data_IF_948835488609
#
_entry.id   IF_948835488609
#
_cell.length_a   1.000
_cell.length_b   1.000
_cell.length_c   1.000
_cell.angle_alpha   90.00
_cell.angle_beta   90.00
_cell.angle_gamma   90.00
#
_symmetry.space_group_name_H-M   'P 1'
#
loop_
_entity.id
_entity.type
_entity.pdbx_description
1 polymer ?
#
# COMPACT_ATOMS: atom_id res chain seq x y z
N UNK A 1 11.14 0.17 9.07
CA UNK A 1 9.88 0.06 8.57
C UNK A 1 10.12 1.09 7.33
N UNK A 2 10.26 0.63 6.55
CA UNK A 2 10.26 1.10 4.92
C UNK A 2 8.84 2.42 4.82
N UNK A 3 8.87 3.33 5.26
CA UNK A 3 7.65 4.09 4.67
C UNK A 3 7.69 3.98 3.14
N UNK A 4 6.31 3.45 2.54
CA UNK A 4 6.20 3.90 0.84
C UNK A 4 6.26 5.29 0.55
N UNK A 5 6.65 5.45 -0.57
CA UNK A 5 7.32 6.69 -1.29
C UNK A 5 6.59 6.29 -2.44
N UNK A 6 5.92 7.08 -2.84
CA UNK A 6 4.95 7.03 -4.64
C UNK A 6 5.69 6.19 -5.72
N UNK A 7 6.54 6.33 -5.49
CA UNK A 7 7.84 5.48 -5.91
C UNK A 7 7.95 3.64 -5.57
N UNK A 8 7.60 3.47 -4.69
CA UNK A 8 7.46 2.09 -4.43
C UNK A 8 6.20 1.73 -5.17
N UNK A 9 5.47 2.63 -4.76
CA UNK A 9 3.76 2.08 -5.22
C UNK A 9 4.16 1.21 -7.22
N UNK A 10 4.86 2.00 -7.68
CA UNK A 10 5.24 1.83 -9.38
C UNK A 10 5.85 -0.14 -9.20
N UNK A 11 6.46 -0.58 -8.30
CA UNK A 11 6.92 -1.60 -8.00
C UNK A 11 5.68 -2.53 -6.77
N UNK A 12 4.89 -2.14 -5.93
CA UNK A 12 4.17 -2.91 -4.88
C UNK A 12 2.69 -3.28 -6.21
N UNK A 13 2.40 -4.25 -6.15
CA UNK A 13 1.14 -4.74 -6.73
C UNK A 13 -0.04 -4.94 -5.01
N UNK A 14 -0.75 -4.43 -5.52
CA UNK A 14 -1.84 -4.05 -4.59
C UNK A 14 -2.92 -5.32 -4.22
N UNK A 15 -2.61 -6.16 -3.55
CA UNK A 15 -3.89 -7.38 -3.39
C UNK A 15 -5.31 -7.30 -2.55
N UNK A 16 -4.87 -6.82 -1.22
CA UNK A 16 -5.45 -6.57 -0.03
C UNK A 16 -5.16 -4.93 0.56
N UNK A 17 -6.42 -4.57 1.39
CA UNK A 17 -6.28 -3.52 2.09
C UNK A 17 -6.53 -4.33 3.26
N UNK A 18 -5.73 -3.13 4.38
CA UNK A 18 -6.34 -3.38 5.65
C UNK A 18 -5.68 -2.12 6.77
N UNK A 19 -6.58 -1.57 7.88
CA UNK A 19 -6.02 -0.41 8.53
C UNK A 19 -4.58 -1.61 9.23
N UNK A 20 -3.33 -0.73 9.52
CA UNK A 20 -2.13 -0.63 10.41
C UNK A 20 -2.83 -1.34 11.95
N UNK A 21 -1.96 -2.14 12.64
CA UNK A 21 -1.94 -2.45 13.72
C UNK A 21 -2.15 -1.35 14.85
N UNK A 22 -2.57 -1.09 16.37
CA UNK A 22 -2.00 0.18 17.12
C UNK A 22 -0.78 0.71 17.03
N UNK A 23 0.57 0.14 16.64
CA UNK A 23 1.65 0.63 16.74
C UNK A 23 1.63 1.37 15.57
N UNK A 24 0.71 1.22 14.16
CA UNK A 24 1.02 2.06 12.89
C UNK A 24 1.67 0.94 12.00
N UNK A 25 1.70 -0.23 12.43
CA UNK A 25 2.53 -1.47 11.73
C UNK A 25 1.65 -2.24 10.91
N UNK A 26 2.63 -2.57 9.92
CA UNK A 26 1.42 -3.01 8.43
C UNK A 26 2.51 -4.55 9.06
N UNK A 27 1.71 -6.12 8.79
CA UNK A 27 2.33 -7.32 8.70
C UNK A 27 3.33 -7.80 7.93
N UNK A 28 4.42 -8.44 8.04
CA UNK A 28 5.57 -8.65 7.24
C UNK A 28 4.49 -8.96 5.32
N UNK A 29 5.66 -8.45 4.38
CA UNK A 29 4.69 -8.66 3.29
C UNK A 29 4.08 -7.31 2.85
N UNK A 30 3.48 -6.73 4.02
CA UNK A 30 2.62 -5.41 3.89
C UNK A 30 3.35 -4.29 4.04
N UNK A 31 2.46 -2.99 3.36
CA UNK A 31 3.32 -2.05 3.04
C UNK A 31 2.48 -0.84 2.94
N UNK A 32 3.11 0.07 4.55
CA UNK A 32 2.21 1.12 4.74
C UNK A 32 2.28 2.37 4.15
N UNK A 33 0.95 2.37 3.72
CA UNK A 33 0.82 3.69 2.79
C UNK A 33 0.85 5.32 3.58
N UNK A 34 1.18 6.58 2.84
CA UNK A 34 0.82 7.52 3.67
C UNK A 34 -0.21 8.30 4.36
N UNK A 35 -1.33 7.47 3.69
CA UNK A 35 -3.02 7.92 4.35
C UNK A 35 -3.09 6.60 5.38
N UNK A 36 -1.98 6.01 6.09
CA UNK A 36 -2.20 5.34 6.98
C UNK A 36 -2.80 3.92 6.88
N UNK A 37 -2.69 3.40 6.11
CA UNK A 37 -3.29 1.98 5.48
C UNK A 37 -2.30 1.17 4.83
N UNK A 38 -2.20 -0.07 5.40
CA UNK A 38 -1.74 -1.30 4.73
C UNK A 38 -1.85 -1.96 3.69
N UNK A 39 -1.20 -1.63 2.88
CA UNK A 39 -1.40 -2.73 1.39
C UNK A 39 -0.69 -4.00 1.29
N UNK A 40 -1.03 -4.63 0.63
CA UNK A 40 -0.84 -6.39 0.48
C UNK A 40 -0.26 -6.04 -1.19
N UNK A 41 1.49 -6.44 -1.05
CA UNK A 41 1.86 -6.71 -2.35
C UNK A 41 1.92 -7.64 -3.59
N UNK A 42 1.33 -8.86 -2.53
CA UNK A 42 0.34 -10.29 -3.69
C UNK A 42 1.70 -10.95 -4.57
N UNK A 43 2.95 -10.58 -4.18
CA UNK A 43 4.17 -11.22 -4.75
C UNK A 43 4.27 -10.60 -6.18
N UNK A 44 3.73 -9.52 -6.36
CA UNK A 44 3.75 -8.99 -7.44
C UNK A 44 3.13 -8.93 -8.59
N UNK A 45 2.16 -9.44 -8.45
CA UNK A 45 0.57 -10.14 -9.29
C UNK A 45 -0.22 -9.01 -10.19
N UNK A 46 -0.54 -7.73 -9.37
CA UNK A 46 -1.25 -6.93 -9.85
C UNK A 46 -0.74 -5.42 -9.53
N UNK A 47 -0.24 -4.67 -10.20
CA UNK A 47 0.37 -3.35 -10.08
C UNK A 47 -0.35 -2.49 -9.92
N UNK A 48 -0.06 -1.89 -8.11
CA UNK A 48 -0.84 -0.49 -7.99
C UNK A 48 -0.65 0.53 -9.08
N UNK A 49 -1.34 0.80 -9.80
CA UNK A 49 -1.28 2.07 -10.56
C UNK A 49 -2.48 3.10 -10.33
N UNK A 50 -2.54 4.35 -10.57
CA UNK A 50 -3.17 5.56 -10.61
C UNK A 50 -4.82 5.62 -10.86
N UNK A 51 -4.84 4.52 -11.55
CA UNK A 51 -6.89 4.06 -11.66
C UNK A 51 -6.67 2.95 -10.58
N UNK A 52 -6.00 2.41 -10.26
CA UNK A 52 -6.39 1.24 -8.91
C UNK A 52 -7.26 1.94 -7.72
N UNK A 53 -8.76 1.44 -6.98
CA UNK A 53 -8.61 1.45 -5.94
C UNK A 53 -7.53 1.46 -4.75
N UNK A 54 -6.01 0.73 -4.78
CA UNK A 54 -5.06 0.77 -3.68
C UNK A 54 -4.61 1.89 -3.58
N UNK A 55 -4.24 2.45 -4.97
CA UNK A 55 -3.47 4.25 -5.16
C UNK A 55 -4.49 4.65 -4.41
N UNK A 56 -5.83 5.05 -4.32
CA UNK A 56 -6.92 6.04 -4.28
C UNK A 56 -6.53 5.89 -2.51
N UNK A 57 -6.84 4.72 -1.80
CA UNK A 57 -6.62 4.61 -0.65
C UNK A 57 -5.18 4.76 -0.04
N UNK A 58 -4.34 5.05 -0.60
CA UNK A 58 -3.27 5.16 -0.13
C UNK A 58 -2.49 6.36 -0.37
N UNK A 59 -3.20 7.24 -1.33
CA UNK A 59 -2.34 8.37 -2.07
C UNK A 59 -3.47 9.46 -1.55
N UNK A 60 -4.63 9.14 -1.16
CA UNK A 60 -5.76 10.10 -1.42
C UNK A 60 -5.88 10.32 -2.45
N UNK A 61 -7.66 11.09 -2.78
CA UNK A 61 -7.41 11.85 -4.36
C UNK A 61 -6.96 13.31 -4.05
N UNK A 62 -5.70 12.99 -5.00
CA UNK A 62 -5.06 14.55 -5.28
C UNK A 62 -6.19 14.98 -5.79
#
# INVERSE_FOLDING_TARGET
MKKLSKKDLKNINGGSLRFPDSEGRCPAGWYLCPTNICVDDDGGQNPIHEGHRHYRACFGNG
#
